data_IF_474770326087
#
_entry.id   IF_474770326087
#
_cell.length_a   1.000
_cell.length_b   1.000
_cell.length_c   1.000
_cell.angle_alpha   90.00
_cell.angle_beta   90.00
_cell.angle_gamma   90.00
#
_symmetry.space_group_name_H-M   'P 1'
#
loop_
_entity.id
_entity.type
_entity.pdbx_description
1 polymer ?
#
# COMPACT_ATOMS: atom_id res chain seq x y z
N UNK A 1 -16.19 -66.56 -2.37
CA UNK A 1 -15.41 -65.29 -2.66
C UNK A 1 -16.10 -63.70 -2.39
N UNK A 2 -15.51 -63.28 -1.21
CA UNK A 2 -15.96 -61.87 -1.62
C UNK A 2 -15.01 -60.71 -1.72
N UNK A 3 -15.60 -60.21 -3.26
CA UNK A 3 -15.14 -59.06 -3.73
C UNK A 3 -14.30 -57.31 -2.71
N UNK A 4 -13.37 -57.02 -3.01
CA UNK A 4 -13.63 -55.72 -1.64
C UNK A 4 -13.61 -54.94 -2.85
N UNK A 5 -14.02 -53.78 -3.23
CA UNK A 5 -13.93 -52.77 -4.26
C UNK A 5 -13.35 -51.59 -3.17
N UNK A 6 -12.12 -51.52 -4.05
CA UNK A 6 -11.17 -50.07 -2.94
C UNK A 6 -11.59 -49.42 -3.80
N UNK A 7 -12.43 -47.97 -3.62
CA UNK A 7 -12.68 -46.71 -3.64
C UNK A 7 -11.15 -46.32 -3.93
N UNK A 8 -10.76 -46.04 -5.12
CA UNK A 8 -9.87 -45.08 -4.87
C UNK A 8 -10.05 -43.64 -5.16
N UNK A 9 -10.81 -42.88 -4.02
CA UNK A 9 -10.75 -41.14 -4.25
C UNK A 9 -9.46 -40.30 -4.71
N UNK A 10 -9.57 -39.92 -5.51
CA UNK A 10 -8.19 -38.79 -6.05
C UNK A 10 -8.78 -37.83 -5.37
N UNK A 11 -8.01 -36.83 -4.18
CA UNK A 11 -7.79 -35.99 -4.13
C UNK A 11 -7.47 -34.79 -5.41
N UNK A 12 -8.37 -34.34 -6.18
CA UNK A 12 -8.16 -32.97 -7.03
C UNK A 12 -7.56 -31.93 -6.01
N UNK A 13 -5.90 -31.92 -6.11
CA UNK A 13 -5.44 -30.78 -5.55
C UNK A 13 -5.72 -29.30 -6.59
N UNK A 14 -6.70 -28.51 -6.20
CA UNK A 14 -7.09 -27.53 -6.66
C UNK A 14 -5.31 -26.29 -6.58
N UNK A 15 -4.60 -26.63 -7.40
CA UNK A 15 -3.68 -25.62 -7.64
C UNK A 15 -3.97 -24.12 -8.52
N UNK A 16 -4.04 -23.65 -6.88
CA UNK A 16 -4.40 -21.98 -7.37
C UNK A 16 -3.37 -21.45 -7.80
N UNK A 17 -3.35 -21.49 -9.21
CA UNK A 17 -1.93 -20.81 -10.45
C UNK A 17 -2.29 -19.37 -9.44
N UNK A 18 -1.42 -18.97 -8.59
CA UNK A 18 -1.01 -17.36 -8.90
C UNK A 18 -0.66 -16.92 -9.46
N UNK A 19 -1.40 -16.05 -10.19
CA UNK A 19 -1.42 -15.32 -12.06
C UNK A 19 0.21 -14.47 -11.59
N UNK A 20 1.24 -14.97 -12.30
CA UNK A 20 2.58 -13.96 -12.24
C UNK A 20 2.54 -12.60 -12.67
N UNK A 21 2.02 -11.25 -11.83
CA UNK A 21 2.27 -9.86 -12.16
C UNK A 21 3.15 -9.30 -12.21
N UNK A 22 3.15 -8.51 -12.83
CA UNK A 22 4.50 -7.24 -13.24
C UNK A 22 4.23 -6.05 -11.85
N UNK A 23 4.80 -6.03 -10.90
CA UNK A 23 4.52 -5.17 -9.79
C UNK A 23 6.19 -3.70 -10.06
N UNK A 24 5.06 -3.10 -10.15
CA UNK A 24 6.17 -1.56 -9.70
C UNK A 24 5.94 -1.23 -8.30
N UNK A 25 7.24 -0.94 -8.02
CA UNK A 25 7.39 -0.10 -6.35
C UNK A 25 7.96 0.86 -6.91
N UNK A 26 7.10 2.16 -6.24
CA UNK A 26 7.83 3.34 -6.61
C UNK A 26 8.28 4.02 -5.15
N UNK A 27 9.35 4.22 -4.62
CA UNK A 27 9.79 4.47 -3.56
C UNK A 27 11.00 5.89 -3.69
N UNK A 28 10.73 6.48 -2.30
CA UNK A 28 12.32 7.19 -1.99
C UNK A 28 13.74 7.15 -1.16
N UNK A 29 14.62 7.11 -1.11
CA UNK A 29 15.86 6.96 -0.12
C UNK A 29 15.63 8.45 0.70
N UNK A 30 14.97 8.66 1.89
CA UNK A 30 15.02 9.90 2.60
C UNK A 30 14.62 9.35 4.16
N UNK A 31 15.27 10.03 5.28
CA UNK A 31 15.47 9.88 6.63
C UNK A 31 14.05 9.70 6.62
N UNK A 32 13.14 11.11 6.58
CA UNK A 32 11.59 11.13 6.89
C UNK A 32 10.79 10.17 6.11
N UNK A 33 11.49 9.05 5.17
CA UNK A 33 10.50 7.94 4.34
C UNK A 33 10.63 6.76 5.12
N UNK A 34 10.78 6.42 6.25
CA UNK A 34 10.85 5.50 7.39
C UNK A 34 11.85 4.41 6.39
N UNK A 35 13.02 4.79 5.88
CA UNK A 35 13.44 3.42 5.11
C UNK A 35 12.90 2.42 4.01
N UNK A 36 12.13 3.28 3.61
CA UNK A 36 11.25 2.63 2.63
C UNK A 36 11.61 1.93 1.38
N UNK A 37 12.88 2.13 0.98
CA UNK A 37 13.79 1.77 -0.27
C UNK A 37 14.36 0.26 0.24
N UNK A 38 14.77 0.16 2.01
CA UNK A 38 15.25 -1.33 2.12
C UNK A 38 14.27 -1.80 2.04
N UNK A 39 12.96 -1.30 3.03
CA UNK A 39 11.94 -2.08 3.51
C UNK A 39 10.79 -3.23 2.16
N UNK A 40 11.11 -2.02 1.10
CA UNK A 40 9.78 -2.10 -0.45
C UNK A 40 11.00 -3.53 -1.00
N UNK A 41 12.65 -3.42 -1.15
CA UNK A 41 13.62 -4.04 -1.35
C UNK A 41 13.38 -5.83 -0.89
N UNK A 42 13.22 -5.57 0.70
CA UNK A 42 13.22 -6.90 1.32
C UNK A 42 12.13 -7.61 0.97
N UNK A 43 10.89 -6.46 1.19
CA UNK A 43 9.30 -7.13 0.76
C UNK A 43 9.83 -7.78 -0.43
N UNK A 44 10.29 -7.09 -1.54
CA UNK A 44 9.81 -7.65 -2.92
C UNK A 44 10.79 -9.02 -3.24
N UNK A 45 11.81 -9.21 -2.45
CA UNK A 45 12.58 -10.41 -2.21
C UNK A 45 12.22 -11.58 -1.18
N UNK A 46 11.72 -10.97 -0.35
CA UNK A 46 11.40 -12.10 0.30
C UNK A 46 9.46 -12.41 0.49
N UNK A 47 8.95 -11.14 -0.30
CA UNK A 47 7.22 -12.15 -0.01
C UNK A 47 7.16 -12.05 -1.48
N UNK A 48 7.76 -11.37 -2.23
CA UNK A 48 7.07 -10.96 -3.82
C UNK A 48 7.66 -11.72 -4.95
N UNK A 49 8.46 -11.78 -4.72
CA UNK A 49 9.11 -12.88 -5.87
C UNK A 49 9.10 -14.46 -5.55
N UNK A 50 9.17 -15.18 -4.66
CA UNK A 50 9.01 -15.94 -4.50
C UNK A 50 6.93 -16.59 -4.94
N UNK A 51 6.89 -15.66 -4.82
CA UNK A 51 5.14 -15.96 -5.37
C UNK A 51 5.33 -15.83 -6.92
N UNK A 52 6.25 -15.88 -7.31
CA UNK A 52 6.24 -15.52 -9.21
C UNK A 52 5.83 -14.28 -9.41
N UNK A 53 5.96 -13.10 -8.94
CA UNK A 53 5.82 -11.54 -9.40
C UNK A 53 7.11 -11.48 -9.92
N UNK A 54 7.10 -10.68 -10.99
CA UNK A 54 8.14 -9.84 -11.64
C UNK A 54 8.22 -8.35 -10.88
N UNK A 55 9.22 -8.17 -10.33
CA UNK A 55 8.73 -6.69 -9.35
C UNK A 55 10.15 -6.00 -9.48
N UNK A 56 10.16 -4.36 -10.00
CA UNK A 56 10.67 -3.56 -10.45
C UNK A 56 10.16 -2.48 -9.50
N UNK A 57 11.91 -2.73 -8.50
CA UNK A 57 11.77 -1.53 -7.64
C UNK A 57 12.46 0.08 -8.00
N UNK A 58 11.70 1.10 -8.39
CA UNK A 58 11.97 2.32 -8.75
C UNK A 58 12.24 3.23 -7.56
N UNK A 59 13.47 4.00 -7.40
CA UNK A 59 14.16 4.46 -6.64
C UNK A 59 14.20 6.00 -6.93
N UNK A 60 13.42 6.47 -6.82
CA UNK A 60 13.05 8.01 -6.86
C UNK A 60 14.39 9.07 -6.25
N UNK A 61 14.59 10.25 -6.89
CA UNK A 61 16.05 10.94 -6.19
C UNK A 61 17.38 10.92 -6.76
N UNK A 62 17.32 9.85 -7.52
CA UNK A 62 18.71 9.45 -8.55
C UNK A 62 18.68 9.47 -9.85
N UNK A 63 19.32 10.67 -10.34
CA UNK A 63 20.42 11.59 -9.87
C UNK A 63 19.59 12.66 -9.59
N UNK A 64 18.60 12.98 -9.87
CA UNK A 64 18.15 14.13 -9.87
C UNK A 64 16.37 14.23 -8.68
N UNK A 65 16.31 15.04 -7.71
CA UNK A 65 15.39 15.32 -6.58
C UNK A 65 14.43 15.05 -7.66
N UNK A 66 13.32 14.54 -6.64
CA UNK A 66 11.99 14.37 -7.38
C UNK A 66 11.85 13.66 -9.07
N UNK A 67 12.83 13.03 -9.43
CA UNK A 67 12.61 12.07 -10.46
C UNK A 67 13.27 10.95 -10.58
N UNK A 68 12.21 9.73 -11.07
CA UNK A 68 12.14 8.26 -10.71
C UNK A 68 12.48 7.75 -12.36
N UNK A 69 13.58 7.68 -12.42
CA UNK A 69 14.49 7.14 -13.85
C UNK A 69 13.72 5.49 -13.89
N UNK A 70 13.51 5.17 -15.12
CA UNK A 70 12.72 4.47 -15.46
C UNK A 70 11.09 4.09 -15.26
N UNK A 71 10.75 4.84 -14.33
CA UNK A 71 9.17 5.08 -13.85
C UNK A 71 8.23 4.87 -15.22
N UNK A 72 8.40 5.52 -16.36
CA UNK A 72 7.20 5.73 -17.61
C UNK A 72 7.44 4.24 -17.96
N UNK A 73 8.57 3.46 -18.25
CA UNK A 73 8.67 2.73 -19.02
C UNK A 73 8.33 1.41 -17.97
N UNK A 74 8.77 1.35 -16.76
CA UNK A 74 8.20 0.10 -16.13
C UNK A 74 6.48 0.46 -15.73
N UNK A 75 5.85 1.56 -15.36
CA UNK A 75 4.44 1.41 -15.32
C UNK A 75 3.86 1.06 -17.07
N UNK A 76 3.76 1.15 -18.27
CA UNK A 76 3.25 0.52 -19.40
C UNK A 76 2.85 -0.88 -18.79
N UNK A 77 3.59 -1.53 -18.88
CA UNK A 77 3.42 -3.48 -18.41
C UNK A 77 3.07 -3.81 -16.78
N UNK A 78 3.34 -2.70 -16.01
CA UNK A 78 3.16 -2.83 -14.65
C UNK A 78 1.00 -3.29 -14.55
N UNK A 79 0.75 -4.65 -13.74
CA UNK A 79 -0.48 -5.10 -13.13
C UNK A 79 -0.57 -4.14 -11.72
N UNK A 80 -0.07 -3.51 -10.83
CA UNK A 80 0.08 -2.98 -9.83
C UNK A 80 1.58 -2.26 -9.53
N UNK A 81 0.85 -1.07 -9.27
CA UNK A 81 1.49 0.11 -8.50
C UNK A 81 1.51 0.20 -7.15
N UNK A 82 2.98 -0.06 -6.43
CA UNK A 82 2.80 0.42 -5.04
C UNK A 82 3.90 1.57 -4.77
N UNK A 83 2.78 2.31 -3.91
CA UNK A 83 3.54 3.51 -3.46
C UNK A 83 4.42 3.91 -1.86
N UNK A 84 5.04 3.82 -2.12
CA UNK A 84 5.97 4.67 -0.39
C UNK A 84 6.83 5.67 -0.69
N UNK A 85 6.22 6.48 -1.15
CA UNK A 85 6.89 7.36 -1.64
C UNK A 85 6.83 9.08 -0.73
N UNK A 86 7.53 10.07 -0.26
CA UNK A 86 7.06 10.92 0.35
C UNK A 86 7.07 12.25 -0.23
N UNK A 87 5.92 12.90 -0.50
CA UNK A 87 6.34 14.57 -0.84
C UNK A 87 7.10 14.91 -2.41
N UNK A 88 6.61 14.20 -3.07
CA UNK A 88 7.69 14.04 -4.66
C UNK A 88 6.70 14.46 -5.61
N UNK A 89 7.14 15.59 -6.12
CA UNK A 89 6.35 16.20 -7.05
C UNK A 89 7.01 15.91 -8.71
N UNK A 90 6.26 14.93 -9.17
CA UNK A 90 7.08 14.63 -10.52
C UNK A 90 7.23 15.52 -11.69
N UNK A 91 8.12 15.66 -12.56
CA UNK A 91 8.12 15.59 -14.29
C UNK A 91 6.73 15.22 -14.78
N UNK A 92 6.02 16.55 -15.46
CA UNK A 92 4.65 16.05 -16.08
C UNK A 92 4.65 14.35 -16.62
N UNK A 93 5.62 13.87 -17.25
CA UNK A 93 5.59 12.86 -17.99
C UNK A 93 5.62 11.72 -17.06
N UNK A 94 6.22 11.62 -15.95
CA UNK A 94 5.89 10.38 -14.75
C UNK A 94 4.49 11.12 -14.14
N UNK A 95 4.14 12.24 -13.73
CA UNK A 95 2.76 12.34 -13.44
C UNK A 95 2.37 11.95 -14.19
N UNK A 96 2.04 12.33 -15.22
CA UNK A 96 1.25 11.68 -16.46
C UNK A 96 1.21 9.95 -16.55
N UNK A 97 1.96 9.29 -16.37
CA UNK A 97 2.14 8.08 -16.52
C UNK A 97 1.14 7.06 -15.04
N UNK A 98 1.83 7.51 -13.80
CA UNK A 98 0.51 7.67 -12.64
C UNK A 98 -0.68 7.50 -12.77
N UNK A 99 -0.85 8.55 -13.60
CA UNK A 99 -2.60 8.59 -13.90
C UNK A 99 -3.14 8.10 -14.83
N UNK A 100 -2.49 8.09 -16.07
CA UNK A 100 -2.95 6.75 -17.03
C UNK A 100 -2.92 4.84 -16.46
N UNK A 101 -2.26 4.57 -15.00
CA UNK A 101 -2.10 3.33 -14.71
C UNK A 101 -3.44 3.10 -13.77
N UNK A 102 -3.82 4.30 -13.13
CA UNK A 102 -4.92 4.60 -12.21
C UNK A 102 -6.04 4.68 -13.10
N UNK A 103 -6.20 5.27 -14.24
CA UNK A 103 -7.36 5.62 -15.40
C UNK A 103 -7.45 4.02 -15.68
N UNK A 104 -6.54 3.58 -16.12
CA UNK A 104 -6.42 2.16 -16.90
C UNK A 104 -7.38 1.51 -16.05
N UNK A 105 -7.92 1.49 -14.72
CA UNK A 105 -8.35 0.99 -13.75
C UNK A 105 -7.20 0.06 -13.40
N UNK A 106 -5.60 0.01 -13.43
CA UNK A 106 -4.98 -0.37 -12.36
C UNK A 106 -5.06 -0.24 -11.24
N UNK A 107 -4.67 -1.19 -10.50
CA UNK A 107 -4.45 -1.16 -8.87
C UNK A 107 -3.34 -0.35 -8.28
N UNK A 108 -3.59 0.04 -7.02
CA UNK A 108 -2.85 1.02 -6.16
C UNK A 108 -2.87 0.38 -4.55
N UNK A 109 -1.40 0.04 -4.56
CA UNK A 109 -0.79 -0.31 -3.20
C UNK A 109 -0.30 0.80 -2.84
N UNK A 110 -1.07 2.05 -1.56
CA UNK A 110 -0.39 2.48 -0.89
C UNK A 110 -0.18 2.54 0.59
N UNK A 111 1.39 2.50 1.01
CA UNK A 111 1.73 2.92 2.14
C UNK A 111 2.22 3.90 2.56
N UNK A 112 2.09 4.14 3.82
CA UNK A 112 2.13 5.40 5.04
C UNK A 112 2.23 6.14 4.49
N UNK A 113 3.47 7.15 3.69
CA UNK A 113 3.67 8.34 3.35
C UNK A 113 3.31 8.11 1.69
N UNK A 114 2.55 7.53 1.21
CA UNK A 114 1.91 7.72 0.08
C UNK A 114 0.50 8.80 0.48
N UNK A 115 -0.19 8.87 1.70
CA UNK A 115 -0.72 9.86 2.51
C UNK A 115 -0.60 11.11 1.98
N UNK A 116 0.69 11.09 1.74
CA UNK A 116 1.16 13.07 0.98
C UNK A 116 2.30 12.48 -0.17
N UNK A 117 2.37 11.34 -0.96
CA UNK A 117 3.06 11.75 -1.79
C UNK A 117 3.56 12.75 -2.62
N UNK A 118 2.61 13.15 -2.98
CA UNK A 118 2.39 14.64 -3.87
C UNK A 118 2.40 16.07 -3.88
N UNK A 119 1.92 15.91 -2.50
CA UNK A 119 1.75 17.10 -1.86
C UNK A 119 2.34 17.98 -0.88
N UNK A 120 2.41 19.30 -1.79
CA UNK A 120 3.98 19.80 -0.95
C UNK A 120 3.31 20.55 0.33
N UNK A 121 4.02 20.93 0.82
CA UNK A 121 3.84 21.76 2.10
C UNK A 121 3.64 23.13 2.17
N UNK A 122 2.91 24.00 2.70
CA UNK A 122 2.71 24.93 1.90
C UNK A 122 4.18 26.47 2.36
N UNK A 123 5.23 25.28 2.79
CA UNK A 123 6.50 26.28 3.23
C UNK A 123 6.95 25.79 1.22
N UNK A 124 7.03 24.59 0.91
CA UNK A 124 8.18 24.20 -0.12
C UNK A 124 7.27 24.48 -1.51
N UNK A 125 8.79 25.03 -2.03
CA UNK A 125 8.86 25.55 -3.75
C UNK A 125 8.46 24.46 -4.66
N UNK A 126 7.90 24.40 -5.30
CA UNK A 126 7.23 23.43 -6.74
C UNK A 126 8.10 24.14 -7.54
N UNK A 127 9.42 23.02 -8.40
CA UNK A 127 10.00 24.32 -9.10
C UNK A 127 9.41 23.70 -10.48
N UNK A 128 9.67 25.01 -11.66
CA UNK A 128 9.67 24.93 -13.19
C UNK A 128 9.63 22.92 -14.10
N UNK A 129 8.32 23.14 -13.88
CA UNK A 129 8.38 21.78 -14.91
C UNK A 129 7.88 20.52 -14.22
N UNK A 130 7.94 20.58 -12.80
CA UNK A 130 7.37 20.00 -11.96
C UNK A 130 5.92 20.14 -11.78
N UNK A 131 4.88 18.63 -11.80
CA UNK A 131 3.87 18.57 -11.21
C UNK A 131 3.30 17.92 -9.84
N UNK A 132 2.54 18.46 -9.26
CA UNK A 132 2.21 18.25 -7.93
C UNK A 132 0.77 17.41 -8.12
N UNK A 133 -0.34 16.96 -6.91
CA UNK A 133 -1.29 16.27 -6.83
C UNK A 133 -1.83 16.61 -5.45
N UNK A 134 -2.41 17.96 -5.52
CA UNK A 134 -2.73 17.73 -4.55
C UNK A 134 -4.22 17.23 -3.67
N UNK A 135 -5.28 16.49 -4.68
CA UNK A 135 -6.43 16.17 -4.05
C UNK A 135 -6.09 14.23 -4.47
N UNK A 136 -4.67 13.72 -3.99
CA UNK A 136 -3.79 12.46 -4.11
C UNK A 136 -4.59 11.93 -2.98
N UNK A 137 -4.16 12.45 -2.60
CA UNK A 137 -4.91 11.82 -0.97
C UNK A 137 -6.33 11.40 -0.83
N UNK A 138 -7.14 12.38 -1.12
CA UNK A 138 -8.93 12.40 -0.82
C UNK A 138 -9.22 11.88 -1.78
N UNK A 139 -8.70 12.20 -3.64
CA UNK A 139 -8.85 11.37 -4.34
C UNK A 139 -9.19 9.71 -4.62
N UNK A 140 -7.91 9.63 -5.06
CA UNK A 140 -7.48 8.55 -4.80
C UNK A 140 -7.36 7.80 -3.89
N UNK A 141 -6.29 7.71 -2.37
CA UNK A 141 -6.84 7.07 -1.24
C UNK A 141 -8.32 7.20 -0.51
N UNK A 142 -8.66 8.01 -0.67
CA UNK A 142 -9.86 8.23 0.06
C UNK A 142 -9.68 8.55 1.38
N UNK A 143 -8.76 9.20 1.73
CA UNK A 143 -8.70 9.79 2.98
C UNK A 143 -8.20 11.02 3.43
N UNK A 144 -8.00 11.54 4.54
CA UNK A 144 -7.74 12.85 4.48
C UNK A 144 -6.02 12.77 5.08
N UNK A 145 -5.02 14.09 4.71
CA UNK A 145 -3.54 14.53 5.36
C UNK A 145 -3.82 15.37 6.25
N UNK A 146 -5.11 14.74 7.51
CA UNK A 146 -4.97 15.88 8.49
C UNK A 146 -3.91 16.24 9.48
N UNK A 147 -3.12 15.44 9.49
CA UNK A 147 -1.51 15.69 10.23
C UNK A 147 -1.68 13.90 10.85
N UNK A 148 -0.98 13.91 11.84
CA UNK A 148 -0.73 12.81 12.96
C UNK A 148 -0.28 13.20 14.25
N UNK A 149 -1.02 12.06 15.14
CA UNK A 149 -0.47 12.13 16.60
C UNK A 149 0.73 12.41 17.08
N UNK A 150 1.07 12.75 18.04
CA UNK A 150 2.20 13.00 18.74
C UNK A 150 3.28 11.55 18.56
N UNK A 151 4.30 12.20 18.12
CA UNK A 151 5.60 11.25 17.68
C UNK A 151 6.08 10.63 18.42
N UNK A 152 6.16 9.48 18.80
CA UNK A 152 6.87 8.35 19.68
C UNK A 152 5.74 7.87 20.30
N UNK A 153 4.37 7.98 20.49
CA UNK A 153 3.18 7.65 20.96
C UNK A 153 2.82 6.42 20.22
N UNK A 154 2.97 5.03 20.55
CA UNK A 154 2.28 3.76 19.96
C UNK A 154 0.96 3.49 19.87
N UNK A 155 0.31 2.89 19.09
CA UNK A 155 -0.78 2.42 19.14
C UNK A 155 -1.06 1.31 18.62
N UNK A 156 -2.22 0.51 19.29
CA UNK A 156 -2.76 -0.99 18.76
C UNK A 156 -3.67 -0.87 17.92
N UNK A 157 -3.49 -2.32 17.13
CA UNK A 157 -4.42 -1.94 15.73
C UNK A 157 -5.76 -3.16 16.23
N UNK A 158 -6.67 -2.82 15.90
CA UNK A 158 -7.78 -3.60 16.03
C UNK A 158 -8.77 -4.19 14.61
N UNK A 159 -9.36 -5.10 14.36
CA UNK A 159 -10.07 -5.22 13.08
C UNK A 159 -11.43 -4.83 12.91
N UNK A 160 -11.84 -4.31 12.57
CA UNK A 160 -13.14 -3.68 12.04
C UNK A 160 -14.34 -4.59 12.75
N UNK A 161 -15.22 -4.81 13.66
CA UNK A 161 -15.91 -5.45 14.06
C UNK A 161 -16.48 -6.10 13.06
N UNK A 162 -16.94 -7.93 12.99
CA UNK A 162 -18.00 -8.09 11.96
C UNK A 162 -16.91 -7.82 10.36
N UNK A 163 -15.99 -7.45 10.25
CA UNK A 163 -15.55 -7.61 8.68
C UNK A 163 -15.07 -8.93 8.19
N UNK A 164 -15.39 -9.42 7.14
CA UNK A 164 -15.11 -10.66 6.58
C UNK A 164 -14.50 -10.46 5.29
N UNK A 165 -12.86 -10.46 4.74
CA UNK A 165 -12.08 -9.83 4.12
C UNK A 165 -11.07 -10.83 4.24
N UNK A 166 -10.62 -11.22 2.58
CA UNK A 166 -9.68 -12.22 2.77
C UNK A 166 -8.15 -11.46 2.83
N UNK A 167 -8.05 -10.12 2.63
CA UNK A 167 -7.13 -9.45 3.33
C UNK A 167 -6.56 -9.74 4.92
N UNK A 168 -7.35 -9.90 6.27
CA UNK A 168 -7.08 -10.87 7.24
C UNK A 168 -6.87 -12.36 7.03
N UNK A 169 -6.54 -12.54 6.07
CA UNK A 169 -6.71 -13.99 6.31
C UNK A 169 -5.23 -14.15 7.04
N UNK A 170 -5.00 -14.96 7.82
CA UNK A 170 -4.02 -15.34 8.83
C UNK A 170 -3.51 -14.01 9.43
N UNK A 171 -3.97 -13.29 9.56
CA UNK A 171 -3.37 -11.98 9.73
C UNK A 171 -4.07 -11.87 11.49
N UNK A 172 -3.38 -11.94 12.33
CA UNK A 172 -3.89 -11.33 13.59
C UNK A 172 -3.74 -9.82 14.05
N UNK A 173 -4.22 -9.03 13.74
CA UNK A 173 -4.67 -7.49 14.11
C UNK A 173 -4.15 -7.37 16.00
N UNK A 174 -4.00 -8.25 16.40
CA UNK A 174 -3.55 -7.80 17.99
C UNK A 174 -2.09 -7.58 18.01
N UNK A 175 -1.97 -8.71 17.40
CA UNK A 175 0.24 -8.95 17.46
C UNK A 175 0.54 -7.39 16.87
N UNK A 176 -0.80 -6.60 15.67
CA UNK A 176 0.35 -5.20 15.30
C UNK A 176 -0.02 -3.88 16.14
N UNK A 177 0.97 -3.69 16.51
CA UNK A 177 1.16 -2.16 16.96
C UNK A 177 2.05 -1.10 16.03
N UNK A 178 1.46 0.03 16.05
CA UNK A 178 1.99 1.24 15.45
C UNK A 178 3.43 1.94 16.08
N UNK A 179 4.72 1.78 15.73
CA UNK A 179 6.09 2.34 16.12
C UNK A 179 5.92 3.79 16.06
N UNK A 180 5.34 4.41 15.31
CA UNK A 180 4.77 5.77 14.56
C UNK A 180 3.80 6.68 14.69
N UNK A 181 4.12 8.00 14.82
CA UNK A 181 2.67 8.44 14.82
C UNK A 181 1.00 8.24 14.15
N UNK A 182 0.56 7.71 14.78
CA UNK A 182 -0.78 7.61 14.15
C UNK A 182 -1.29 8.53 13.36
N UNK A 183 -1.78 8.25 11.91
CA UNK A 183 -2.29 9.51 11.16
C UNK A 183 -3.91 9.84 11.01
N UNK A 184 -3.88 10.96 11.06
CA UNK A 184 -5.25 11.52 11.43
C UNK A 184 -5.74 11.97 9.64
N UNK A 185 -6.53 10.52 9.35
CA UNK A 185 -7.05 10.45 8.18
C UNK A 185 -8.70 10.43 7.95
N UNK A 186 -9.02 10.78 8.68
CA UNK A 186 -10.44 10.72 8.80
C UNK A 186 -11.10 12.27 8.41
N UNK A 187 -12.14 12.51 7.63
CA UNK A 187 -13.03 11.26 7.31
C UNK A 187 -12.60 10.31 6.31
N UNK A 188 -12.70 9.34 6.14
CA UNK A 188 -12.81 8.65 4.71
C UNK A 188 -13.63 9.10 3.45
N UNK A 189 -13.30 8.65 2.22
CA UNK A 189 -14.30 8.78 1.35
C UNK A 189 -15.74 7.94 1.43
N UNK A 190 -17.07 8.11 1.42
CA UNK A 190 -17.85 7.28 1.41
C UNK A 190 -17.75 6.04 0.62
N UNK A 191 -16.71 5.80 -0.35
CA UNK A 191 -17.43 4.62 -0.74
C UNK A 191 -15.61 3.50 -0.55
N UNK A 192 -14.83 4.18 0.71
CA UNK A 192 -13.93 3.64 1.27
C UNK A 192 -14.62 2.55 2.05
N UNK A 193 -13.71 1.35 2.39
CA UNK A 193 -14.39 0.19 3.43
C UNK A 193 -13.18 0.26 4.34
N UNK A 194 -13.24 0.70 5.61
CA UNK A 194 -11.91 0.46 6.59
C UNK A 194 -11.78 -0.92 7.22
N UNK A 195 -10.65 -1.49 6.88
CA UNK A 195 -10.38 -2.72 7.88
C UNK A 195 -9.86 -2.84 8.82
N UNK A 196 -8.88 -1.83 9.15
CA UNK A 196 -8.14 -2.21 10.69
C UNK A 196 -8.31 -0.87 11.50
N UNK A 197 -8.13 -0.40 12.15
CA UNK A 197 -8.36 0.98 13.32
C UNK A 197 -7.20 0.47 13.75
N UNK A 198 -6.47 1.91 13.93
CA UNK A 198 -5.58 2.50 15.29
C UNK A 198 -5.53 2.65 16.45
N UNK A 199 -5.72 2.40 17.65
CA UNK A 199 -6.10 3.10 18.77
C UNK A 199 -4.97 3.57 19.39
N UNK A 200 -4.31 5.02 19.79
CA UNK A 200 -3.47 5.38 20.33
C UNK A 200 -3.73 5.66 22.08
N UNK A 201 -2.59 5.44 22.54
CA UNK A 201 -1.87 4.96 24.39
C UNK A 201 -2.80 6.50 24.76
N UNK A 202 -2.59 6.48 25.86
CA UNK A 202 -3.00 6.81 27.32
C UNK A 202 -2.44 8.58 26.46
N UNK A 203 -2.81 9.19 26.98
CA UNK A 203 -2.52 10.81 26.48
C UNK A 203 -2.77 11.59 25.25
N UNK A 204 -3.54 10.78 24.62
CA UNK A 204 -3.23 10.71 22.87
C UNK A 204 -4.71 11.73 22.94
N UNK A 205 -4.38 12.88 22.05
CA UNK A 205 -5.90 13.72 21.78
C UNK A 205 -6.73 13.55 20.33
N UNK A 206 -5.93 12.23 19.76
CA UNK A 206 -6.81 12.05 18.22
C UNK A 206 -7.64 11.02 18.13
N UNK A 207 -8.81 10.80 18.15
CA UNK A 207 -9.84 9.36 18.20
C UNK A 207 -9.40 8.49 17.69
N UNK A 208 -9.66 6.85 17.57
CA UNK A 208 -9.21 5.90 16.76
C UNK A 208 -9.03 6.07 15.31
N UNK A 209 -8.39 6.06 14.39
CA UNK A 209 -8.15 6.20 13.06
C UNK A 209 -8.10 4.92 12.17
N UNK A 210 -8.85 4.90 11.01
CA UNK A 210 -8.60 3.47 10.24
C UNK A 210 -6.81 3.64 9.82
N UNK A 211 -6.24 2.57 10.09
CA UNK A 211 -5.22 2.31 9.82
C UNK A 211 -4.91 1.29 8.48
N UNK A 212 -6.00 0.63 7.96
CA UNK A 212 -5.76 -0.20 7.00
C UNK A 212 -7.53 0.35 6.09
N UNK A 213 -7.63 0.54 4.68
CA UNK A 213 -9.07 0.56 4.03
C UNK A 213 -8.71 0.29 2.54
N UNK A 214 -9.80 -0.20 1.98
CA UNK A 214 -9.61 0.00 0.25
C UNK A 214 -11.15 1.05 -0.06
N UNK A 215 -10.94 0.81 -1.33
CA UNK A 215 -11.50 1.33 -2.37
C UNK A 215 -11.40 1.27 -3.75
N UNK A 216 -12.84 1.75 -4.48
CA UNK A 216 -12.35 2.01 -5.65
C UNK A 216 -11.88 3.10 -6.27
N UNK A 217 -11.20 3.53 -7.11
CA UNK A 217 -11.20 5.08 -7.71
C UNK A 217 -11.21 5.18 -9.49
N UNK A 218 -11.51 6.16 -9.76
CA UNK A 218 -11.54 6.74 -11.50
C UNK A 218 -13.33 5.99 -11.81
N UNK A 219 -13.20 5.90 -13.33
CA UNK A 219 -14.35 5.65 -14.31
C UNK A 219 -14.11 3.79 -14.35
N UNK A 220 -12.57 3.79 -14.12
CA UNK A 220 -12.35 2.35 -14.79
C UNK A 220 -12.13 1.39 -13.30
N UNK A 221 -12.48 1.99 -12.24
CA UNK A 221 -12.66 1.38 -10.84
C UNK A 221 -11.14 0.64 -10.31
N UNK A 222 -10.33 1.09 -10.50
CA UNK A 222 -8.84 0.92 -9.80
C UNK A 222 -8.90 0.55 -8.91
N UNK A 223 -8.52 -0.85 -8.37
CA UNK A 223 -8.94 -1.00 -6.67
C UNK A 223 -7.44 -0.31 -5.91
N UNK A 224 -7.62 0.05 -4.98
CA UNK A 224 -6.96 1.28 -4.17
C UNK A 224 -6.85 0.16 -2.46
N UNK A 225 -5.74 -0.24 -2.29
CA UNK A 225 -5.25 -0.52 -0.51
C UNK A 225 -4.66 0.88 -0.14
N UNK A 226 -5.06 1.23 0.92
CA UNK A 226 -4.14 1.97 1.58
C UNK A 226 -3.43 1.23 2.83
N UNK A 227 -2.45 1.87 3.53
CA UNK A 227 -2.37 1.35 4.82
C UNK A 227 -1.05 2.54 5.24
N UNK A 228 -1.58 3.23 7.03
CA UNK A 228 -0.79 3.99 7.49
C UNK A 228 0.33 3.16 8.04
N UNK A 229 0.44 1.85 8.38
CA UNK A 229 1.46 0.87 8.68
C UNK A 229 2.42 1.31 7.85
N UNK A 230 3.58 0.60 8.04
CA UNK A 230 5.03 0.52 7.06
C UNK A 230 6.17 1.43 7.34
N UNK A 231 6.27 1.60 8.78
CA UNK A 231 7.45 1.93 9.52
C UNK A 231 8.39 0.82 9.79
N UNK A 232 10.28 1.22 9.78
CA UNK A 232 10.57 -0.30 9.38
C UNK A 232 10.59 -1.40 10.86
N UNK A 233 10.06 -0.55 11.95
CA UNK A 233 9.50 -1.65 13.31
C UNK A 233 8.01 -2.01 12.87
N UNK A 234 7.37 -1.91 12.06
CA UNK A 234 5.93 -2.44 11.35
C UNK A 234 6.50 -3.36 10.19
N UNK A 235 7.47 -3.33 9.77
CA UNK A 235 7.58 -4.32 8.52
C UNK A 235 8.18 -5.20 9.38
N UNK A 236 8.72 -5.08 10.51
CA UNK A 236 9.31 -6.86 11.01
C UNK A 236 7.77 -7.25 12.04
N UNK A 237 7.26 -6.89 12.21
CA UNK A 237 5.93 -7.75 12.24
C UNK A 237 5.26 -9.07 11.48
N UNK A 238 5.44 -9.86 11.07
CA UNK A 238 4.86 -11.12 10.42
C UNK A 238 3.37 -10.40 10.20
N UNK A 239 2.26 -9.98 10.46
CA UNK A 239 1.10 -9.84 10.82
C UNK A 239 0.64 -8.91 9.35
N UNK A 240 1.75 -7.64 9.69
CA UNK A 240 1.82 -6.37 8.87
C UNK A 240 2.26 -6.91 7.25
N UNK A 241 3.23 -7.36 6.91
CA UNK A 241 3.96 -8.21 5.81
C UNK A 241 2.52 -9.36 5.18
N UNK A 242 1.98 -9.89 5.54
CA UNK A 242 1.14 -10.87 5.91
C UNK A 242 -0.14 -9.86 5.01
N UNK A 243 -0.60 -8.94 6.23
CA UNK A 243 -1.48 -7.80 5.29
C UNK A 243 -1.43 -7.37 4.09
N UNK A 244 -0.28 -7.12 3.78
CA UNK A 244 0.66 -6.39 2.77
C UNK A 244 0.60 -7.62 1.50
N UNK A 245 0.85 -8.97 1.51
CA UNK A 245 0.80 -9.77 0.66
C UNK A 245 -0.49 -9.55 0.61
N UNK A 246 -1.74 -10.03 1.44
CA UNK A 246 -2.98 -10.22 1.01
C UNK A 246 -3.69 -9.24 0.24
N UNK A 247 -3.07 -7.82 0.68
CA UNK A 247 -3.67 -6.69 -0.53
C UNK A 247 -3.16 -6.88 -1.56
N UNK A 248 -1.98 -7.38 -1.80
CA UNK A 248 -1.19 -7.31 -3.05
C UNK A 248 -2.05 -8.42 -4.06
N UNK A 249 -2.56 -9.49 -3.55
CA UNK A 249 -3.33 -10.36 -4.17
C UNK A 249 -5.26 -9.76 -4.30
N UNK A 250 -5.67 -9.32 -3.58
CA UNK A 250 -6.76 -8.89 -3.45
C UNK A 250 -6.63 -7.52 -4.43
N UNK A 251 -5.72 -6.94 -4.78
CA UNK A 251 -5.21 -5.80 -5.99
C UNK A 251 -5.66 -6.45 -6.95
N UNK A 252 -4.78 -7.46 -7.34
CA UNK A 252 -4.64 -8.45 -8.52
C UNK A 252 -5.95 -9.30 -9.28
N UNK A 253 -6.89 -9.30 -7.65
CA UNK A 253 -7.95 -10.38 -8.48
C UNK A 253 -9.10 -10.15 -9.33
N UNK A 254 -9.07 -10.53 -10.21
CA UNK A 254 -9.71 -9.77 -11.48
C UNK A 254 -11.47 -9.81 -10.93
#
# INVERSE_FOLDING_TARGET
MKYILIALTLLGSLIITSHAANIVIMAVEEPDNYDAVNSMNAFAANELRPQGHQVTVVVGDKPVKHHFEGLVAALKDADLLILFSRRRFLPQEQMDAVRAHLNAGKPLLGIRTANHAFIPRPKDTVDAGLTIWPEFTHDVLGGENAGYETKGLPYTVSAIDGIKTALLDGVNAANIRGYQSLYKVLPLAADATPILIGTAGAGASTPPQPVAWTRSYGPNKARIFYTSLGAPEDMRIADVRRLLVNAVKWTLEK
#
